data_IF_518064153725
#
_entry.id   IF_518064153725
#
_cell.length_a   1.000
_cell.length_b   1.000
_cell.length_c   1.000
_cell.angle_alpha   90.00
_cell.angle_beta   90.00
_cell.angle_gamma   90.00
#
_symmetry.space_group_name_H-M   'P 1'
#
loop_
_entity.id
_entity.type
_entity.pdbx_description
1 polymer ?
#
# COMPACT_ATOMS: atom_id res chain seq x y z
N UNK A 1 -3.40 7.23 -25.11
CA UNK A 1 -2.45 7.02 -24.53
C UNK A 1 -3.22 6.08 -23.86
N UNK A 2 -2.82 4.48 -23.77
CA UNK A 2 -3.20 3.57 -22.97
C UNK A 2 -2.92 3.61 -21.45
N UNK A 3 -3.55 4.03 -20.34
CA UNK A 3 -3.12 3.87 -19.25
C UNK A 3 -3.76 2.13 -18.34
N UNK A 4 -2.28 1.90 -18.07
CA UNK A 4 -2.12 0.43 -17.17
C UNK A 4 -3.37 0.78 -16.21
N UNK A 5 -4.19 -0.07 -15.99
CA UNK A 5 -5.64 -0.10 -15.09
C UNK A 5 -5.33 -1.35 -14.41
N UNK A 6 -5.50 -1.61 -13.09
CA UNK A 6 -6.26 -3.16 -12.10
C UNK A 6 -7.41 -2.78 -11.62
N UNK A 7 -7.70 -3.92 -11.12
CA UNK A 7 -9.19 -4.07 -10.18
C UNK A 7 -8.33 -4.46 -9.00
N UNK A 8 -8.85 -3.37 -8.24
CA UNK A 8 -7.80 -3.74 -6.40
C UNK A 8 -8.54 -4.85 -6.01
N UNK A 9 -8.17 -6.24 -5.63
CA UNK A 9 -8.72 -7.01 -4.78
C UNK A 9 -9.50 -6.88 -3.95
N UNK A 10 -9.87 -6.11 -3.01
CA UNK A 10 -10.66 -5.58 -2.50
C UNK A 10 -12.26 -5.53 -2.44
N UNK A 11 -12.34 -5.04 -4.14
CA UNK A 11 -13.09 -4.75 -4.84
C UNK A 11 -14.01 -6.32 -4.97
N UNK A 12 -13.34 -7.45 -4.48
CA UNK A 12 -13.97 -8.96 -4.32
C UNK A 12 -13.60 -9.54 -2.90
N UNK A 13 -13.87 -8.73 -1.50
CA UNK A 13 -13.39 -8.65 0.07
C UNK A 13 -14.77 -9.69 -0.06
N UNK A 14 -16.07 -9.46 -0.29
CA UNK A 14 -16.91 -10.50 0.23
C UNK A 14 -17.30 -11.72 -0.59
N UNK A 15 -16.53 -11.89 -1.76
CA UNK A 15 -16.56 -13.43 -2.33
C UNK A 15 -15.10 -14.16 -1.65
N UNK A 16 -14.13 -13.05 -0.84
CA UNK A 16 -12.68 -13.79 -0.73
C UNK A 16 -13.16 -13.92 1.18
N UNK A 17 -13.70 -13.14 1.85
CA UNK A 17 -14.26 -13.47 3.24
C UNK A 17 -14.94 -14.32 3.38
N UNK A 18 -16.44 -14.72 2.04
CA UNK A 18 -16.54 -15.97 2.45
C UNK A 18 -16.47 -17.20 1.75
N UNK A 19 -14.54 -17.18 1.93
CA UNK A 19 -13.74 -18.51 1.38
C UNK A 19 -14.33 -18.58 -0.33
N UNK A 20 -15.01 -17.76 -1.03
CA UNK A 20 -15.68 -18.06 -2.74
C UNK A 20 -14.03 -17.58 -3.21
N UNK A 21 -13.18 -16.79 -2.88
CA UNK A 21 -12.19 -16.40 -4.12
C UNK A 21 -10.85 -16.30 -3.17
N UNK A 22 -9.72 -17.19 -3.79
CA UNK A 22 -8.77 -16.90 -3.30
C UNK A 22 -7.91 -16.26 -4.16
N UNK A 23 -6.54 -15.96 -3.59
CA UNK A 23 -5.69 -15.21 -4.53
C UNK A 23 -5.36 -15.57 -5.82
N UNK A 24 -5.55 -16.68 -5.85
CA UNK A 24 -5.34 -17.38 -7.77
C UNK A 24 -6.66 -17.51 -8.56
N UNK A 25 -7.50 -17.61 -7.93
CA UNK A 25 -8.93 -16.85 -8.40
C UNK A 25 -8.93 -15.29 -8.86
N UNK A 26 -8.48 -14.88 -7.87
CA UNK A 26 -8.54 -13.09 -7.67
C UNK A 26 -7.80 -13.02 -9.14
N UNK A 27 -6.55 -13.89 -9.47
CA UNK A 27 -5.36 -13.32 -10.48
C UNK A 27 -6.55 -13.86 -12.27
N UNK A 28 -7.29 -15.33 -12.09
CA UNK A 28 -7.90 -15.98 -13.30
C UNK A 28 -8.89 -14.83 -13.24
N UNK A 29 -10.10 -14.32 -12.49
CA UNK A 29 -10.67 -13.16 -12.77
C UNK A 29 -10.37 -11.38 -13.93
N UNK A 30 -8.63 -11.34 -13.00
CA UNK A 30 -8.32 -10.19 -14.00
C UNK A 30 -8.05 -10.57 -15.04
N UNK A 31 -7.29 -11.67 -15.35
CA UNK A 31 -7.07 -11.79 -16.81
C UNK A 31 -8.20 -12.33 -17.61
N UNK A 32 -8.43 -13.41 -17.05
CA UNK A 32 -9.48 -14.26 -18.12
C UNK A 32 -11.29 -13.68 -18.28
N UNK A 33 -11.27 -12.99 -17.30
CA UNK A 33 -13.05 -12.30 -17.09
C UNK A 33 -13.00 -11.30 -17.39
N UNK A 34 -12.12 -10.50 -16.64
CA UNK A 34 -11.59 -8.91 -16.77
C UNK A 34 -10.96 -7.84 -18.18
N UNK A 35 -10.02 -9.01 -18.58
CA UNK A 35 -8.93 -8.55 -19.53
C UNK A 35 -7.76 -7.26 -18.96
N UNK A 36 -7.87 -7.34 -17.81
CA UNK A 36 -6.57 -6.40 -17.06
C UNK A 36 -5.22 -6.98 -16.78
N UNK A 37 -4.35 -6.61 -17.37
CA UNK A 37 -3.11 -7.36 -17.15
C UNK A 37 -2.26 -6.44 -15.54
N UNK A 38 -2.84 -5.79 -14.65
CA UNK A 38 -2.09 -5.51 -14.01
C UNK A 38 -2.96 -6.05 -12.19
N UNK A 39 -2.53 -6.72 -11.53
CA UNK A 39 -2.99 -6.52 -10.25
C UNK A 39 -2.86 -5.74 -9.05
N UNK A 40 -4.23 -5.38 -8.35
CA UNK A 40 -3.08 -4.49 -7.07
C UNK A 40 -4.00 -5.49 -5.79
N UNK A 41 -2.79 -6.14 -5.40
CA UNK A 41 -3.01 -7.25 -4.56
C UNK A 41 -3.76 -6.94 -3.30
N UNK A 42 -4.57 -7.10 -2.16
CA UNK A 42 -4.66 -6.85 -0.96
C UNK A 42 -4.30 -7.73 0.09
N UNK A 43 -3.41 -7.69 0.96
CA UNK A 43 -2.96 -8.32 2.22
C UNK A 43 -3.35 -9.59 2.44
N UNK A 44 -4.61 -9.43 2.80
CA UNK A 44 -5.98 -10.37 3.50
C UNK A 44 -5.44 -11.16 2.30
N UNK A 45 -5.89 -11.05 1.15
CA UNK A 45 -5.85 -12.63 0.68
C UNK A 45 -4.48 -13.53 0.45
N UNK A 46 -3.50 -13.09 1.30
CA UNK A 46 -2.23 -13.90 1.82
C UNK A 46 -2.59 -15.18 2.73
N UNK A 47 -3.11 -16.28 2.79
CA UNK A 47 -3.02 -16.70 4.07
C UNK A 47 -1.56 -16.91 4.95
N UNK A 48 -0.51 -16.58 4.70
CA UNK A 48 0.76 -16.81 4.75
C UNK A 48 1.49 -15.76 4.02
N UNK A 49 2.46 -15.49 4.54
CA UNK A 49 3.76 -14.63 3.73
C UNK A 49 4.92 -15.64 3.99
N UNK A 50 4.94 -16.93 3.79
CA UNK A 50 6.34 -18.17 3.77
C UNK A 50 6.41 -17.69 2.25
N UNK A 51 7.94 -18.03 2.01
CA UNK A 51 8.55 -17.70 0.77
C UNK A 51 7.82 -18.83 -0.34
N UNK A 52 7.88 -20.04 -0.26
CA UNK A 52 7.01 -20.75 -0.77
C UNK A 52 5.46 -20.46 -1.33
N UNK A 53 5.27 -19.83 -0.60
CA UNK A 53 3.81 -19.18 -0.87
C UNK A 53 3.88 -18.29 -1.67
N UNK A 54 4.66 -17.29 -1.67
CA UNK A 54 5.06 -16.16 -2.27
C UNK A 54 5.81 -16.31 -3.78
N UNK A 55 6.26 -17.35 -4.06
CA UNK A 55 6.81 -18.06 -5.02
C UNK A 55 5.78 -18.34 -5.77
N UNK A 56 4.83 -19.41 -4.86
CA UNK A 56 3.32 -19.87 -6.20
C UNK A 56 2.96 -18.53 -6.50
N UNK A 57 2.21 -17.33 -5.57
CA UNK A 57 2.10 -16.21 -6.46
C UNK A 57 2.35 -15.99 -7.58
N UNK A 58 4.00 -15.53 -7.15
CA UNK A 58 4.65 -15.06 -8.39
C UNK A 58 4.73 -15.64 -10.26
N UNK A 59 4.50 -17.05 -9.85
CA UNK A 59 4.54 -18.55 -10.74
C UNK A 59 3.26 -17.81 -11.65
N UNK A 60 2.27 -17.60 -10.71
CA UNK A 60 1.05 -17.54 -11.23
C UNK A 60 0.59 -16.41 -11.83
N UNK A 61 1.31 -15.34 -11.44
CA UNK A 61 1.65 -13.89 -12.19
C UNK A 61 1.77 -14.42 -13.34
N UNK A 62 3.19 -14.66 -13.71
CA UNK A 62 4.26 -15.34 -14.62
C UNK A 62 2.97 -16.01 -15.95
N UNK A 63 2.51 -17.13 -15.01
CA UNK A 63 1.73 -17.69 -16.19
C UNK A 63 0.24 -17.02 -16.85
N UNK A 64 0.32 -15.81 -15.97
CA UNK A 64 -0.93 -15.12 -16.73
C UNK A 64 -0.55 -13.43 -17.26
N UNK A 65 0.82 -13.79 -17.36
CA UNK A 65 1.35 -12.25 -18.00
C UNK A 65 0.59 -11.22 -17.14
N UNK A 66 0.65 -11.03 -16.01
CA UNK A 66 0.45 -9.81 -15.26
C UNK A 66 1.61 -9.61 -14.42
N UNK A 67 1.14 -8.41 -13.79
CA UNK A 67 1.94 -7.30 -13.26
C UNK A 67 1.36 -7.13 -12.52
N UNK A 68 2.24 -6.83 -11.33
CA UNK A 68 1.81 -5.88 -10.07
C UNK A 68 2.00 -4.79 -9.66
N UNK A 69 1.03 -3.92 -9.86
CA UNK A 69 1.02 -2.72 -9.95
C UNK A 69 1.08 -2.01 -8.24
N UNK A 70 0.08 -2.70 -7.41
CA UNK A 70 0.65 -2.27 -6.07
C UNK A 70 0.58 -3.27 -4.65
N UNK A 71 0.89 -3.54 -3.70
CA UNK A 71 0.44 -4.54 -2.54
C UNK A 71 -0.03 -3.51 -1.75
N UNK A 72 -1.53 -3.46 -1.34
CA UNK A 72 -2.27 -2.99 -0.66
C UNK A 72 -2.26 -3.28 0.91
N UNK A 73 -1.48 -2.86 1.71
CA UNK A 73 -1.16 -3.34 3.03
C UNK A 73 -2.29 -2.74 4.07
N UNK A 74 -3.23 -3.40 4.59
CA UNK A 74 -3.81 -3.31 5.70
C UNK A 74 -3.47 -3.89 6.87
N UNK A 75 -4.20 -3.38 8.12
CA UNK A 75 -3.25 -3.66 9.37
C UNK A 75 -2.55 -2.95 9.66
N UNK A 76 -1.57 -3.41 9.66
CA UNK A 76 -0.09 -2.65 10.12
C UNK A 76 0.08 -1.14 9.60
N UNK A 77 -0.67 0.03 10.47
CA UNK A 77 -0.45 1.19 10.18
C UNK A 77 1.14 1.90 10.90
N UNK A 78 1.80 2.49 10.58
CA UNK A 78 2.64 3.21 10.37
C UNK A 78 2.75 3.71 12.39
N UNK A 79 1.84 4.32 12.77
CA UNK A 79 1.73 4.68 13.66
C UNK A 79 0.40 4.14 14.62
N UNK A 80 0.50 3.16 15.83
CA UNK A 80 -0.55 3.08 17.06
C UNK A 80 -0.26 3.63 17.97
N UNK A 81 -1.06 4.08 19.01
CA UNK A 81 -0.99 4.71 20.41
C UNK A 81 -0.55 3.94 20.89
N UNK A 82 0.10 1.97 21.62
CA UNK A 82 0.22 1.36 21.88
C UNK A 82 2.16 1.12 21.35
N UNK A 83 3.19 1.34 22.09
CA UNK A 83 4.72 1.52 21.15
C UNK A 83 4.87 -0.46 21.11
N UNK A 84 4.34 -1.35 21.90
CA UNK A 84 4.43 -2.38 21.44
C UNK A 84 3.97 -2.63 20.37
N UNK A 85 2.70 -2.27 20.01
CA UNK A 85 1.78 -2.70 18.67
C UNK A 85 2.67 -2.03 17.47
N UNK A 86 3.73 -0.64 17.60
CA UNK A 86 3.91 -0.08 16.79
C UNK A 86 5.21 -0.65 16.24
N UNK A 87 5.86 -1.52 17.56
CA UNK A 87 7.40 -2.24 16.87
C UNK A 87 6.87 -3.59 16.04
N UNK A 88 5.80 -4.12 16.23
CA UNK A 88 4.97 -5.02 15.73
C UNK A 88 4.74 -4.86 14.81
N UNK A 89 4.24 -3.68 14.44
CA UNK A 89 4.00 -3.18 12.94
C UNK A 89 5.24 -2.73 11.65
N UNK A 90 5.57 -2.16 12.56
CA UNK A 90 7.75 -1.95 12.16
C UNK A 90 7.59 -3.78 11.47
N UNK A 91 7.84 -4.32 12.23
CA UNK A 91 8.67 -5.63 12.03
C UNK A 91 7.77 -6.40 10.34
N UNK A 92 5.87 -6.12 10.99
CA UNK A 92 5.38 -6.53 9.31
C UNK A 92 5.81 -6.09 8.41
N UNK A 93 5.85 -4.74 8.36
CA UNK A 93 6.07 -4.10 7.26
C UNK A 93 7.26 -4.25 6.55
N UNK A 94 8.67 -4.47 7.21
CA UNK A 94 9.43 -5.30 6.14
C UNK A 94 8.87 -6.69 5.69
N UNK A 95 8.73 -7.05 6.58
CA UNK A 95 8.34 -8.84 5.87
C UNK A 95 7.03 -8.46 4.52
N UNK A 96 6.04 -7.23 4.47
CA UNK A 96 5.33 -7.29 3.22
C UNK A 96 6.46 -6.24 2.55
N UNK A 97 7.36 -5.54 2.70
CA UNK A 97 8.02 -4.99 1.92
C UNK A 97 9.03 -6.42 1.17
N UNK A 98 9.31 -7.71 1.95
CA UNK A 98 9.85 -8.60 1.35
C UNK A 98 8.79 -9.40 0.61
N UNK A 99 7.86 -9.22 0.55
CA UNK A 99 6.52 -10.30 -0.20
C UNK A 99 6.56 -9.49 -0.98
N UNK A 100 6.47 -8.12 -1.20
CA UNK A 100 6.53 -7.13 -2.81
C UNK A 100 7.71 -7.70 -3.85
N UNK A 101 8.94 -7.80 -2.88
CA UNK A 101 9.88 -8.05 -3.78
C UNK A 101 9.49 -9.53 -4.71
N UNK A 102 9.13 -10.66 -3.81
CA UNK A 102 8.91 -12.02 -4.33
C UNK A 102 7.96 -11.76 -5.44
N UNK A 103 6.63 -11.17 -4.76
CA UNK A 103 5.76 -11.25 -5.65
C UNK A 103 6.13 -9.94 -7.15
N UNK A 104 6.92 -9.17 -7.05
CA UNK A 104 7.17 -8.17 -7.86
C UNK A 104 6.75 -7.36 -8.21
N UNK A 105 5.54 -6.40 -6.88
CA UNK A 105 5.43 -5.33 -6.94
C UNK A 105 5.80 -4.02 -7.34
N UNK A 106 5.25 -3.03 -7.71
CA UNK A 106 6.10 -1.79 -8.29
C UNK A 106 5.70 -0.70 -7.15
N UNK A 107 4.41 -1.08 -6.50
CA UNK A 107 4.43 -0.25 -4.97
C UNK A 107 3.81 -0.65 -4.01
N UNK A 108 4.04 -0.48 -2.58
CA UNK A 108 3.16 -0.67 -1.23
C UNK A 108 2.57 0.06 -0.74
N UNK A 109 1.33 0.16 -0.49
CA UNK A 109 0.75 0.96 0.35
C UNK A 109 0.68 0.81 2.12
N UNK A 110 0.81 1.64 2.96
CA UNK A 110 0.96 1.53 4.47
C UNK A 110 0.71 2.66 5.03
N UNK A 111 -0.60 2.92 5.54
CA UNK A 111 -0.76 3.87 6.00
C UNK A 111 -0.48 4.89 7.11
N UNK A 112 -0.33 5.91 7.50
CA UNK A 112 0.13 6.56 8.88
C UNK A 112 -0.33 5.86 9.49
N UNK A 113 -1.41 5.65 10.06
CA UNK A 113 -2.22 5.17 10.96
C UNK A 113 -2.75 6.85 12.01
N UNK A 114 -2.81 6.75 13.22
CA UNK A 114 -3.80 7.64 13.57
C UNK A 114 -5.23 7.64 13.69
N UNK A 115 -6.26 7.29 14.90
CA UNK A 115 -7.45 7.30 14.69
C UNK A 115 -8.00 8.60 14.39
N UNK A 116 -9.49 9.00 15.02
CA UNK A 116 -9.97 10.13 14.58
C UNK A 116 -9.23 11.78 15.02
N UNK A 117 -8.42 11.78 14.20
CA UNK A 117 -8.22 13.08 14.95
C UNK A 117 -7.65 14.12 13.37
N UNK A 118 -7.79 15.42 13.63
CA UNK A 118 -7.40 16.22 12.47
C UNK A 118 -6.25 16.74 12.96
N UNK A 119 -5.38 16.14 14.57
CA UNK A 119 -4.24 17.17 15.23
C UNK A 119 -3.26 15.54 15.08
N UNK A 120 -1.89 15.69 14.52
CA UNK A 120 -1.25 14.79 14.18
C UNK A 120 -0.07 15.28 15.51
N UNK A 121 0.05 14.13 16.72
CA UNK A 121 1.47 14.91 17.77
C UNK A 121 2.76 14.96 16.65
N UNK A 122 3.81 15.66 17.19
CA UNK A 122 4.83 15.78 16.72
C UNK A 122 5.39 14.85 16.84
N UNK A 123 5.53 14.06 18.51
CA UNK A 123 6.19 12.87 18.24
C UNK A 123 5.61 11.64 17.27
N UNK A 124 4.26 11.80 17.13
CA UNK A 124 3.86 10.93 15.96
C UNK A 124 4.47 11.31 14.47
N UNK A 125 4.31 12.35 14.32
CA UNK A 125 5.25 12.61 12.94
C UNK A 125 6.61 12.54 12.99
N UNK A 126 7.46 12.47 13.84
CA UNK A 126 9.00 12.11 13.73
C UNK A 126 8.98 11.09 13.78
N UNK A 127 8.08 10.21 14.53
CA UNK A 127 8.15 8.49 14.14
C UNK A 127 7.78 8.26 13.26
N UNK A 128 6.72 8.37 12.64
CA UNK A 128 6.61 8.22 10.78
C UNK A 128 7.21 8.60 9.95
N UNK A 129 7.92 9.83 9.88
CA UNK A 129 8.95 10.06 8.91
C UNK A 129 10.34 9.21 9.27
N UNK A 130 10.53 8.61 10.33
CA UNK A 130 11.38 8.30 10.82
C UNK A 130 11.40 6.69 10.26
N UNK A 131 10.21 6.02 10.08
CA UNK A 131 10.05 4.93 9.86
C UNK A 131 9.94 4.78 7.95
N UNK A 132 9.16 5.80 7.83
CA UNK A 132 9.40 5.55 5.87
C UNK A 132 10.61 6.05 5.65
N UNK A 133 11.64 6.53 5.90
CA UNK A 133 12.99 6.98 5.87
C UNK A 133 13.49 5.48 5.99
N UNK A 134 13.49 4.72 6.95
CA UNK A 134 13.76 3.37 6.88
C UNK A 134 13.34 2.12 6.01
N UNK A 135 12.09 2.62 5.65
CA UNK A 135 11.06 1.60 4.61
C UNK A 135 11.44 2.16 3.10
N UNK A 136 11.45 3.21 2.90
CA UNK A 136 11.78 3.70 1.00
C UNK A 136 13.08 3.23 0.74
N UNK A 137 14.55 3.70 1.99
CA UNK A 137 15.77 2.84 2.05
C UNK A 137 15.78 1.82 1.37
N UNK A 138 15.23 0.57 2.09
CA UNK A 138 15.13 -0.45 1.81
C UNK A 138 14.19 -0.75 0.63
N UNK A 139 12.56 -0.02 -0.04
CA UNK A 139 12.21 -0.17 -1.17
C UNK A 139 13.50 0.60 -2.24
N UNK A 140 13.89 1.29 -2.11
CA UNK A 140 14.88 2.14 -3.32
C UNK A 140 15.95 0.80 -3.39
N UNK A 141 16.54 0.16 -3.08
CA UNK A 141 17.41 -0.89 -3.37
C UNK A 141 16.70 -1.87 -3.62
N UNK A 142 15.25 -1.70 -4.00
CA UNK A 142 14.53 -3.24 -4.22
C UNK A 142 13.64 -2.46 -5.57
N UNK A 143 13.79 -1.60 -6.29
CA UNK A 143 12.97 -0.49 -7.14
C UNK A 143 11.36 -0.52 -7.35
N UNK A 144 10.79 -0.27 -5.66
CA UNK A 144 9.99 -0.36 -5.05
C UNK A 144 9.39 0.87 -4.73
N UNK A 145 8.63 1.63 -4.52
CA UNK A 145 7.84 2.65 -4.33
C UNK A 145 7.20 2.08 -3.25
N UNK A 146 7.16 2.80 -1.52
CA UNK A 146 6.33 2.95 -0.13
C UNK A 146 5.52 4.24 -0.26
N UNK A 147 4.68 3.93 0.54
CA UNK A 147 3.97 5.34 1.00
C UNK A 147 2.25 5.02 1.15
N UNK A 148 1.78 6.15 1.82
CA UNK A 148 0.08 5.85 2.51
C UNK A 148 -0.96 5.91 1.12
N UNK A 149 -2.09 5.92 1.37
CA UNK A 149 -3.09 6.43 0.40
C UNK A 149 -3.88 7.32 1.61
N UNK A 150 -3.94 7.92 0.74
CA UNK A 150 -4.98 8.76 1.87
C UNK A 150 -6.44 8.39 2.01
N UNK A 151 -6.48 7.24 2.67
CA UNK A 151 -7.28 6.55 3.19
C UNK A 151 -7.98 6.39 4.86
N UNK A 152 -6.98 6.15 5.71
CA UNK A 152 -7.57 6.43 6.98
C UNK A 152 -6.65 7.53 7.81
N UNK A 153 -7.05 8.11 9.10
CA UNK A 153 -6.49 8.48 9.96
C UNK A 153 -6.08 9.93 9.38
N UNK A 154 -4.57 10.01 9.76
CA UNK A 154 -4.39 11.03 9.46
C UNK A 154 -3.48 11.45 7.61
N UNK A 155 -4.00 9.90 7.10
CA UNK A 155 -3.65 9.88 5.88
C UNK A 155 -4.63 10.77 5.16
N UNK A 156 -5.72 11.40 5.64
CA UNK A 156 -6.81 11.96 4.92
C UNK A 156 -6.46 13.60 5.37
N UNK A 157 -5.10 14.09 5.65
CA UNK A 157 -5.19 15.31 6.20
C UNK A 157 -4.03 15.83 5.05
N UNK A 158 -4.45 16.68 3.73
CA UNK A 158 -3.50 16.83 2.70
C UNK A 158 -2.25 17.74 3.59
N UNK A 159 -2.41 18.31 4.41
CA UNK A 159 -1.35 19.11 5.11
C UNK A 159 -0.55 18.16 5.43
N UNK A 160 -0.77 16.83 6.11
CA UNK A 160 0.44 16.12 6.88
C UNK A 160 0.91 15.25 5.83
N UNK A 161 0.50 14.30 4.75
CA UNK A 161 0.68 14.27 3.73
C UNK A 161 2.36 14.85 2.76
N UNK A 162 1.70 16.40 2.98
CA UNK A 162 2.66 17.23 2.11
C UNK A 162 4.07 17.11 3.16
N UNK A 163 3.72 17.11 4.59
CA UNK A 163 4.41 17.32 5.32
C UNK A 163 5.48 16.30 5.19
N UNK A 164 4.91 14.86 5.61
CA UNK A 164 5.76 13.70 5.52
C UNK A 164 6.31 13.82 4.64
N UNK A 165 5.91 14.20 3.00
CA UNK A 165 6.83 13.60 1.98
C UNK A 165 7.78 14.50 1.92
N UNK A 166 7.93 15.91 2.21
CA UNK A 166 8.78 16.59 2.40
C UNK A 166 10.17 16.70 3.50
N UNK A 167 9.54 15.67 4.54
CA UNK A 167 10.30 15.20 5.45
C UNK A 167 11.27 14.22 5.47
N UNK A 168 10.70 12.97 4.75
CA UNK A 168 10.81 11.47 3.96
C UNK A 168 12.30 11.76 2.74
N UNK A 169 11.82 12.77 1.81
CA UNK A 169 12.49 13.20 1.11
C UNK A 169 13.49 11.80 0.26
N UNK A 170 12.90 11.28 -0.37
CA UNK A 170 13.05 9.99 -1.33
C UNK A 170 12.55 9.54 -2.23
N UNK A 171 13.15 8.98 -3.28
CA UNK A 171 12.91 9.10 -4.20
C UNK A 171 11.81 7.50 -4.89
N UNK A 172 11.91 6.49 -3.42
CA UNK A 172 11.18 5.53 -3.18
C UNK A 172 10.13 5.83 -2.27
N UNK A 173 9.38 7.26 -1.64
CA UNK A 173 8.31 7.80 -1.36
C UNK A 173 7.49 8.05 -2.40
N UNK A 174 6.62 8.00 -1.95
CA UNK A 174 4.98 8.38 -2.61
C UNK A 174 3.97 8.60 -1.96
N UNK A 175 2.65 8.51 -2.53
CA UNK A 175 1.29 8.19 -2.10
C UNK A 175 0.75 7.72 -2.89
N UNK A 176 -0.72 6.79 -2.45
CA UNK A 176 -1.33 5.85 -3.71
C UNK A 176 -2.63 7.12 -3.21
N UNK A 177 -3.07 8.21 -4.54
CA UNK A 177 -4.18 8.55 -4.44
C UNK A 177 -6.19 8.04 -4.45
N UNK A 178 -6.57 8.40 -3.34
CA UNK A 178 -7.75 7.92 -3.74
C UNK A 178 -8.69 9.38 -3.76
N UNK A 179 -9.49 9.10 -4.86
CA UNK A 179 -10.45 10.40 -5.12
C UNK A 179 -10.88 10.70 -4.31
N UNK A 180 -11.58 11.73 -3.70
CA UNK A 180 -12.58 12.32 -2.52
C UNK A 180 -12.81 11.70 -1.09
N UNK A 181 -11.61 11.30 -0.84
CA UNK A 181 -11.51 11.11 0.63
C UNK A 181 -10.81 11.87 1.36
N UNK A 182 -10.23 13.16 1.34
CA UNK A 182 -9.71 13.88 1.87
C UNK A 182 -11.16 14.61 3.15
N UNK A 183 -10.47 14.99 4.10
CA UNK A 183 -11.15 15.60 5.09
C UNK A 183 -11.35 16.72 4.95
N UNK A 184 -10.22 17.59 4.53
CA UNK A 184 -10.48 18.85 4.57
C UNK A 184 -9.71 19.40 2.96
N UNK A 185 -10.21 20.62 2.62
CA UNK A 185 -9.62 21.29 1.38
C UNK A 185 -9.07 20.04 0.24
N UNK A 186 -10.47 19.10 -0.31
CA UNK A 186 -10.35 18.48 -1.22
C UNK A 186 -9.35 18.61 -2.39
N UNK A 187 -10.02 19.80 -2.85
CA UNK A 187 -9.36 20.37 -4.14
C UNK A 187 -7.78 20.35 -4.11
N UNK A 188 -7.31 21.03 -3.26
CA UNK A 188 -5.83 21.14 -3.08
C UNK A 188 -5.00 20.01 -2.74
N UNK A 189 -5.50 19.01 -1.71
CA UNK A 189 -5.32 18.08 -1.60
C UNK A 189 -5.27 16.89 -2.86
N UNK A 190 -5.84 16.78 -3.70
CA UNK A 190 -6.28 16.75 -5.04
C UNK A 190 -5.29 16.57 -6.02
N UNK A 191 -5.40 18.08 -6.65
CA UNK A 191 -4.23 18.33 -7.78
C UNK A 191 -2.77 18.23 -6.57
N UNK A 192 -2.45 18.12 -5.67
CA UNK A 192 -1.47 18.33 -5.25
C UNK A 192 -0.71 16.50 -5.14
N UNK A 193 -1.67 15.71 -4.85
CA UNK A 193 -1.14 14.15 -5.04
C UNK A 193 -1.21 13.42 -6.76
N UNK A 194 -1.91 14.36 -7.35
CA UNK A 194 -2.03 14.34 -8.62
C UNK A 194 -0.48 14.48 -9.35
N UNK A 195 0.46 15.19 -8.88
CA UNK A 195 1.63 15.69 -9.51
C UNK A 195 2.51 15.16 -8.51
N UNK A 196 2.32 14.17 -7.22
CA UNK A 196 3.12 13.55 -6.57
C UNK A 196 2.84 12.22 -6.07
N UNK A 197 1.77 11.09 -6.93
CA UNK A 197 1.51 9.68 -6.53
C UNK A 197 3.05 9.02 -7.32
N UNK A 198 2.70 7.24 -6.45
CA UNK A 198 3.42 6.72 -7.43
C UNK A 198 3.13 5.52 -7.81
#
# INVERSE_FOLDING_TARGET
MNFPISIAAYSFYGLQSSGRLDTFGYLDLLKFRYYVDNADIYNLYFPTLEEDYLKKVRASLDERNLSVANLCVDGPHVWMDDPEEREAHKKQVFEYIRAAEIIGAKTIRVDFGGKDGHTMPEDAFEYIVGNYKEYAARCNELGIKIGPENHWGWDRVPEYLKKVYDAVDSPAYGHLFHLGNFYDQPDEGTEWCINHAM
#
